data_IF_493584448588
#
_entry.id   IF_493584448588
#
_cell.length_a   1.000
_cell.length_b   1.000
_cell.length_c   1.000
_cell.angle_alpha   90.00
_cell.angle_beta   90.00
_cell.angle_gamma   90.00
#
_symmetry.space_group_name_H-M   'P 1'
#
loop_
_entity.id
_entity.type
_entity.pdbx_description
1 polymer ?
#
# COMPACT_ATOMS: atom_id res chain seq x y z
N UNK A 1 -1.81 13.70 20.83
CA UNK A 1 -1.51 12.17 20.66
C UNK A 1 -2.71 11.44 20.01
N UNK A 2 -3.23 11.89 18.74
CA UNK A 2 -4.35 11.51 18.39
C UNK A 2 -4.86 10.87 16.79
N UNK A 3 -4.09 10.85 15.96
CA UNK A 3 -4.20 10.51 14.55
C UNK A 3 -2.81 9.40 14.31
N UNK A 4 -2.91 8.55 14.44
CA UNK A 4 -1.94 7.10 14.32
C UNK A 4 -2.71 6.09 13.13
N UNK A 5 -2.19 6.42 11.77
CA UNK A 5 -3.37 5.35 11.06
C UNK A 5 -2.85 4.06 11.48
N UNK A 6 -3.54 2.69 11.97
CA UNK A 6 -2.91 1.29 11.99
C UNK A 6 -3.23 0.99 10.48
N UNK A 7 -2.62 0.40 9.99
CA UNK A 7 -2.43 -0.73 8.88
C UNK A 7 -3.11 -2.07 9.32
N UNK A 8 -3.77 -2.91 8.69
CA UNK A 8 -3.33 -4.20 8.65
C UNK A 8 -2.50 -5.08 7.74
N UNK A 9 -1.66 -5.51 8.26
CA UNK A 9 -0.54 -6.76 7.45
C UNK A 9 -1.11 -8.18 7.49
N UNK A 10 -1.48 -8.22 6.39
CA UNK A 10 -1.62 -9.77 5.80
C UNK A 10 -0.12 -10.85 6.07
N UNK A 11 -0.44 -11.75 7.23
CA UNK A 11 0.70 -12.78 7.83
C UNK A 11 0.58 -13.87 6.16
N UNK A 12 1.71 -14.14 6.01
CA UNK A 12 2.11 -15.55 4.91
C UNK A 12 2.66 -16.37 5.23
N UNK A 13 2.86 -17.67 4.95
CA UNK A 13 4.47 -18.70 4.67
C UNK A 13 4.41 -18.70 3.69
N UNK A 14 3.72 -17.67 2.49
CA UNK A 14 4.58 -18.18 0.94
C UNK A 14 4.90 -16.86 1.06
N UNK A 15 6.31 -16.34 0.96
CA UNK A 15 6.68 -14.95 0.17
C UNK A 15 6.06 -14.85 -1.40
N UNK A 16 5.73 -13.63 -1.04
CA UNK A 16 5.39 -13.08 -2.50
C UNK A 16 6.39 -12.90 -3.47
N UNK A 17 6.07 -12.67 -4.80
CA UNK A 17 7.31 -12.76 -5.93
C UNK A 17 6.95 -11.12 -6.04
N UNK A 18 8.74 -10.75 -6.02
CA UNK A 18 8.51 -9.56 -6.11
C UNK A 18 9.30 -8.75 -7.52
N UNK A 19 8.03 -9.23 -8.45
CA UNK A 19 7.67 -8.75 -10.32
C UNK A 19 6.97 -7.51 -10.29
N UNK A 20 6.22 -6.94 -9.35
CA UNK A 20 5.08 -5.79 -9.39
C UNK A 20 4.20 -6.32 -9.44
N UNK A 21 3.86 -7.16 -9.98
CA UNK A 21 2.16 -7.89 -9.95
C UNK A 21 1.86 -8.54 -8.54
N UNK A 22 0.45 -7.89 -8.69
CA UNK A 22 -0.44 -8.09 -7.05
C UNK A 22 -1.41 -9.54 -7.56
N UNK A 23 -0.88 -10.42 -7.93
CA UNK A 23 -1.68 -11.68 -8.27
C UNK A 23 -1.38 -12.40 -7.06
N UNK A 24 -0.37 -12.69 -6.33
CA UNK A 24 -0.13 -13.47 -5.07
C UNK A 24 -1.48 -13.40 -4.48
N UNK A 25 -1.75 -14.60 -3.29
CA UNK A 25 -2.66 -14.92 -2.82
C UNK A 25 -2.23 -13.87 -1.61
N UNK A 26 -1.70 -13.63 -0.87
CA UNK A 26 -1.13 -12.73 0.36
C UNK A 26 -2.10 -11.13 0.13
N UNK A 27 -1.67 -10.65 -1.35
CA UNK A 27 -2.73 -9.17 -0.98
C UNK A 27 -3.62 -9.28 -1.44
N UNK A 28 -4.60 -10.51 -1.64
CA UNK A 28 -5.91 -10.51 -1.28
C UNK A 28 -6.40 -10.54 0.56
N UNK A 29 -5.80 -11.22 1.29
CA UNK A 29 -5.90 -10.93 2.64
C UNK A 29 -6.31 -10.03 3.13
N UNK A 30 -5.80 -8.90 2.76
CA UNK A 30 -6.33 -7.62 3.66
C UNK A 30 -6.51 -6.44 2.65
N UNK A 31 -7.59 -5.57 2.98
CA UNK A 31 -7.51 -4.20 2.21
C UNK A 31 -6.02 -3.44 2.17
N UNK A 32 -6.14 -2.49 0.98
CA UNK A 32 -5.36 -1.80 0.95
C UNK A 32 -5.53 -0.50 1.81
N UNK A 33 -4.27 -0.61 2.35
CA UNK A 33 -5.09 1.60 2.54
C UNK A 33 -4.64 2.10 1.98
N UNK A 34 -5.26 3.22 1.60
CA UNK A 34 -5.71 4.43 0.60
C UNK A 34 -6.11 5.69 1.64
N UNK A 35 -6.87 7.07 0.93
CA UNK A 35 -7.12 8.02 1.02
C UNK A 35 -5.81 9.34 1.59
N UNK A 36 -4.04 9.23 0.96
CA UNK A 36 -3.44 9.51 1.59
C UNK A 36 -3.50 11.08 0.98
N UNK A 37 -2.82 11.95 2.13
CA UNK A 37 -2.93 13.15 2.00
C UNK A 37 -1.77 13.86 0.95
N UNK A 38 -1.64 14.37 0.02
CA UNK A 38 -0.98 15.07 -0.75
C UNK A 38 -0.22 15.45 0.09
N UNK A 39 1.52 16.37 0.19
CA UNK A 39 2.38 16.80 0.14
C UNK A 39 2.61 18.20 -0.38
N UNK A 40 2.42 18.01 -1.84
CA UNK A 40 1.91 18.52 -3.10
C UNK A 40 0.85 17.95 -4.12
N UNK A 41 0.61 18.92 -5.00
CA UNK A 41 0.77 20.92 -5.02
C UNK A 41 0.11 21.56 -3.50
N UNK A 42 -1.00 21.23 -3.31
CA UNK A 42 -1.82 21.64 -2.01
C UNK A 42 -1.29 20.84 -1.09
N UNK A 43 -0.52 21.06 0.12
CA UNK A 43 -0.40 20.19 1.07
C UNK A 43 -1.45 20.08 1.90
N UNK A 44 -1.73 19.06 2.52
CA UNK A 44 -2.81 18.75 3.45
C UNK A 44 -4.29 17.89 3.18
N UNK A 45 -4.02 18.36 1.52
CA UNK A 45 -5.37 17.88 1.47
C UNK A 45 -5.32 16.54 0.91
N UNK A 46 -6.22 15.91 0.71
CA UNK A 46 -6.48 14.55 -0.13
C UNK A 46 -5.68 14.46 -1.45
N UNK A 47 -5.09 13.43 -1.92
CA UNK A 47 -4.03 13.27 -2.66
C UNK A 47 -5.14 13.00 -4.42
N UNK A 48 -4.51 13.81 -5.11
CA UNK A 48 -5.48 14.41 -6.27
C UNK A 48 -4.78 12.50 -7.68
N UNK A 49 -3.74 11.68 -6.90
CA UNK A 49 -3.61 11.13 -7.43
C UNK A 49 -3.31 9.60 -6.50
N UNK A 50 -4.46 8.64 -6.64
CA UNK A 50 -4.85 7.71 -6.55
C UNK A 50 -3.46 7.01 -5.84
N UNK A 51 -3.09 6.61 -4.29
CA UNK A 51 -2.05 5.60 -4.40
C UNK A 51 -3.33 4.61 -3.31
N UNK A 52 -2.62 3.32 -3.15
CA UNK A 52 -3.07 2.09 -2.73
C UNK A 52 -1.49 1.43 -2.20
N UNK A 53 -2.27 1.16 -0.79
CA UNK A 53 -0.94 0.33 -0.33
C UNK A 53 -1.16 -0.95 0.38
N UNK A 54 -0.25 -2.29 0.30
CA UNK A 54 -0.73 -3.36 0.90
C UNK A 54 0.50 -3.13 1.90
N UNK A 55 0.66 -4.37 2.71
CA UNK A 55 1.52 -4.62 4.00
C UNK A 55 1.47 -5.85 4.07
N UNK A 56 2.21 -6.76 3.72
CA UNK A 56 2.56 -8.39 4.45
C UNK A 56 4.06 -8.80 5.03
N UNK A 57 3.99 -9.97 5.66
CA UNK A 57 5.18 -10.25 6.52
C UNK A 57 4.81 -11.40 6.71
N UNK A 58 6.09 -12.11 6.79
CA UNK A 58 6.69 -13.63 7.21
C UNK A 58 7.41 -13.34 8.70
N UNK A 59 7.53 -14.21 9.32
CA UNK A 59 8.61 -14.89 10.02
C UNK A 59 10.23 -13.88 10.16
N UNK A 60 10.00 -13.44 8.97
CA UNK A 60 11.76 -12.96 8.89
C UNK A 60 11.80 -11.63 7.46
N UNK A 61 10.34 -11.39 6.93
CA UNK A 61 10.72 -9.87 5.80
C UNK A 61 9.01 -9.49 6.36
N UNK A 62 9.57 -7.87 6.12
CA UNK A 62 8.18 -7.33 5.73
C UNK A 62 7.98 -6.80 4.18
N UNK A 63 6.83 -7.00 3.84
CA UNK A 63 6.64 -6.95 2.52
C UNK A 63 5.59 -5.69 2.44
N UNK A 64 6.01 -4.68 1.21
CA UNK A 64 5.31 -3.56 1.56
C UNK A 64 4.76 -4.04 -0.42
N UNK A 65 3.63 -3.78 -0.88
CA UNK A 65 2.95 -3.13 -2.38
C UNK A 65 2.13 -2.42 -2.46
N UNK A 66 2.34 -1.38 -3.64
CA UNK A 66 1.62 0.01 -3.61
C UNK A 66 1.41 -0.06 -5.10
N UNK A 67 0.27 0.43 -5.25
CA UNK A 67 -0.38 0.97 -6.55
C UNK A 67 -0.39 2.21 -6.92
N UNK A 68 0.40 3.29 -7.14
CA UNK A 68 0.40 4.66 -7.45
C UNK A 68 -0.60 4.91 -8.80
N UNK A 69 -1.48 5.21 -8.53
CA UNK A 69 -2.28 5.97 -9.95
C UNK A 69 -1.82 7.26 -10.79
N UNK A 70 -1.05 7.43 -11.28
CA UNK A 70 -0.98 8.54 -12.60
C UNK A 70 -1.68 8.81 -13.67
N UNK A 71 -2.52 10.15 -14.05
CA UNK A 71 -2.93 10.27 -15.32
C UNK A 71 -2.20 10.72 -15.98
N UNK A 72 -1.18 11.15 -16.07
CA UNK A 72 0.16 10.68 -16.88
C UNK A 72 1.07 10.58 -17.08
N UNK A 73 1.30 9.30 -17.12
CA UNK A 73 2.29 8.01 -16.63
C UNK A 73 3.04 8.45 -18.22
N UNK A 74 4.25 8.87 -18.31
CA UNK A 74 5.63 9.12 -19.31
C UNK A 74 6.83 8.38 -18.93
#
# INVERSE_FOLDING_TARGET
EEDRITIDAAATTVAPRLDGSLDDPVWQASLPVAGFVQAEPDEGYEATEMTQVWVAYDDTHFYVAAVLHDSDPS
#
